data_IF_004358628418
#
_entry.id   IF_004358628418
#
_cell.length_a   1.000
_cell.length_b   1.000
_cell.length_c   1.000
_cell.angle_alpha   90.00
_cell.angle_beta   90.00
_cell.angle_gamma   90.00
#
_symmetry.space_group_name_H-M   'P 1'
#
loop_
_entity.id
_entity.type
_entity.pdbx_description
1 polymer ?
#
# COMPACT_ATOMS: atom_id res chain seq x y z
N UNK A 1 -13.31 -77.32 -14.26
CA UNK A 1 -13.54 -76.00 -14.30
C UNK A 1 -14.32 -75.80 -12.75
N UNK A 2 -13.10 -75.13 -11.69
CA UNK A 2 -13.27 -74.83 -10.51
C UNK A 2 -12.00 -74.40 -9.77
N UNK A 3 -11.23 -73.54 -10.18
CA UNK A 3 -10.11 -73.04 -9.75
C UNK A 3 -9.46 -71.94 -9.96
N UNK A 4 -10.27 -70.70 -10.18
CA UNK A 4 -9.48 -69.18 -10.65
C UNK A 4 -10.09 -68.65 -10.26
N UNK A 5 -10.49 -68.39 -8.96
CA UNK A 5 -11.20 -66.83 -8.40
C UNK A 5 -10.32 -67.06 -7.24
N UNK A 6 -9.36 -67.05 -6.65
CA UNK A 6 -9.10 -66.83 -5.19
C UNK A 6 -7.68 -65.82 -5.26
N UNK A 7 -7.49 -65.27 -6.28
CA UNK A 7 -5.95 -64.80 -6.14
C UNK A 7 -5.33 -63.08 -6.50
N UNK A 8 -6.89 -62.46 -6.67
CA UNK A 8 -7.12 -61.19 -6.89
C UNK A 8 -7.36 -60.08 -6.10
N UNK A 9 -7.95 -60.89 -5.09
CA UNK A 9 -8.52 -59.77 -3.63
C UNK A 9 -7.29 -59.34 -3.37
N UNK A 10 -6.00 -59.77 -3.33
CA UNK A 10 -4.66 -59.18 -2.38
C UNK A 10 -4.06 -58.11 -3.02
N UNK A 11 -4.21 -57.77 -3.88
CA UNK A 11 -2.78 -56.88 -5.08
C UNK A 11 -4.18 -55.30 -4.59
N UNK A 12 -4.89 -54.94 -3.98
CA UNK A 12 -5.43 -53.38 -3.97
C UNK A 12 -5.12 -53.15 -2.45
N UNK A 13 -4.45 -53.12 -1.31
CA UNK A 13 -4.42 -53.09 -0.09
C UNK A 13 -2.98 -51.65 -0.35
N UNK A 14 -2.31 -51.72 -1.40
CA UNK A 14 -0.94 -51.21 -1.44
C UNK A 14 -0.46 -49.86 -2.41
N UNK A 15 -1.76 -48.71 -2.47
CA UNK A 15 -1.93 -48.02 -3.19
C UNK A 15 -1.95 -46.83 -2.26
N UNK A 16 -1.45 -46.92 -0.91
CA UNK A 16 -1.11 -45.68 -0.47
C UNK A 16 0.45 -45.72 -0.79
N UNK A 17 0.33 -44.75 -1.52
CA UNK A 17 1.40 -43.85 -2.51
C UNK A 17 1.03 -42.88 -1.03
N UNK A 18 2.29 -43.21 -0.63
CA UNK A 18 2.63 -41.52 0.21
C UNK A 18 3.04 -40.75 -1.03
N UNK A 19 1.68 -39.54 -0.85
CA UNK A 19 1.98 -38.80 -1.16
C UNK A 19 2.51 -37.99 0.80
N UNK A 20 3.30 -38.19 0.88
CA UNK A 20 4.34 -37.42 1.72
C UNK A 20 4.09 -36.32 0.88
N UNK A 21 3.08 -35.61 0.88
CA UNK A 21 3.84 -33.78 0.08
C UNK A 21 4.24 -33.45 1.68
N UNK A 22 5.59 -33.30 1.36
CA UNK A 22 6.16 -32.68 2.22
C UNK A 22 6.10 -31.16 1.81
N UNK A 23 4.83 -31.17 2.96
CA UNK A 23 4.78 -29.60 2.72
C UNK A 23 5.16 -29.31 3.85
N UNK A 24 6.66 -28.90 3.81
CA UNK A 24 7.40 -28.01 4.05
C UNK A 24 6.20 -26.61 4.47
N UNK A 25 5.89 -26.73 5.75
CA UNK A 25 5.55 -25.80 6.00
C UNK A 25 6.49 -24.23 5.80
N UNK A 26 6.46 -23.58 5.09
CA UNK A 26 7.40 -22.66 4.98
C UNK A 26 6.78 -21.55 5.88
N UNK A 27 7.66 -21.62 7.45
CA UNK A 27 7.37 -20.60 8.09
C UNK A 27 7.69 -19.15 7.46
N UNK A 28 7.02 -18.28 7.65
CA UNK A 28 7.42 -16.88 7.09
C UNK A 28 7.58 -16.10 8.02
N UNK A 29 8.86 -15.79 8.32
CA UNK A 29 9.06 -14.75 9.59
C UNK A 29 8.28 -13.34 9.05
N UNK A 30 7.27 -12.97 9.95
CA UNK A 30 6.70 -11.61 9.11
C UNK A 30 7.79 -10.77 10.11
N UNK A 31 7.88 -9.45 9.85
CA UNK A 31 8.72 -8.34 10.48
C UNK A 31 7.40 -7.21 11.02
N UNK A 32 6.27 -7.61 10.56
CA UNK A 32 5.22 -7.05 11.35
C UNK A 32 4.01 -6.85 10.03
N UNK A 33 2.59 -6.58 10.88
CA UNK A 33 1.57 -7.09 10.02
C UNK A 33 0.72 -5.87 10.93
N UNK A 34 -0.33 -5.42 9.95
CA UNK A 34 -1.15 -4.35 9.85
C UNK A 34 -2.50 -4.82 9.20
N UNK A 35 -3.86 -4.08 10.52
CA UNK A 35 -5.19 -4.16 9.50
C UNK A 35 -5.49 -3.17 8.00
N UNK A 36 -5.52 -3.95 7.01
CA UNK A 36 -6.03 -2.63 6.24
C UNK A 36 -7.47 -2.98 5.46
N UNK A 37 -8.38 -1.22 5.56
CA UNK A 37 -9.29 -1.98 4.98
C UNK A 37 -9.10 -1.78 3.12
N UNK A 38 -9.43 -2.98 2.33
CA UNK A 38 -9.52 -3.39 1.52
C UNK A 38 -10.74 -3.28 1.10
N UNK A 39 -11.40 -3.04 -0.03
CA UNK A 39 -12.23 -3.37 -0.99
C UNK A 39 -12.44 -4.91 -1.52
N UNK A 40 -13.45 -5.96 -0.62
CA UNK A 40 -13.89 -6.77 -1.13
C UNK A 40 -14.71 -7.21 -2.22
N UNK A 41 -14.69 -6.31 -3.60
CA UNK A 41 -15.72 -6.44 -4.46
C UNK A 41 -15.07 -7.06 -5.95
N UNK A 42 -16.19 -7.65 -6.83
CA UNK A 42 -15.74 -8.11 -7.84
C UNK A 42 -14.88 -7.17 -8.81
N UNK A 43 -14.16 -7.45 -9.48
CA UNK A 43 -13.92 -6.27 -10.51
C UNK A 43 -14.83 -5.75 -11.21
N UNK A 44 -15.00 -4.52 -11.25
CA UNK A 44 -16.17 -3.76 -11.83
C UNK A 44 -17.31 -3.96 -11.54
N UNK A 45 -17.53 -3.79 -10.12
CA UNK A 45 -18.74 -3.99 -9.30
C UNK A 45 -19.02 -2.43 -8.92
N UNK A 46 -20.38 -2.35 -8.92
CA UNK A 46 -20.98 -0.66 -8.70
C UNK A 46 -20.20 0.00 -7.23
N UNK A 47 -20.38 1.39 -7.14
CA UNK A 47 -19.54 1.66 -6.13
C UNK A 47 -20.08 1.79 -5.03
N UNK A 48 -21.87 1.72 -5.30
CA UNK A 48 -22.53 1.72 -3.97
C UNK A 48 -22.31 -0.01 -3.34
N UNK A 49 -21.84 -0.92 -3.87
CA UNK A 49 -21.35 -2.41 -3.33
C UNK A 49 -20.23 -2.72 -3.22
N UNK A 50 -19.34 -1.75 -3.01
CA UNK A 50 -18.01 -2.10 -2.36
C UNK A 50 -18.64 -2.22 -0.89
N UNK A 51 -17.97 -3.38 -0.29
CA UNK A 51 -17.67 -3.61 0.74
C UNK A 51 -16.52 -3.46 1.42
N UNK A 52 -15.75 -2.82 2.34
CA UNK A 52 -14.77 -2.82 2.68
C UNK A 52 -14.43 -4.01 3.95
N UNK A 53 -13.54 -4.83 3.85
CA UNK A 53 -13.36 -5.73 4.57
C UNK A 53 -11.68 -5.87 4.88
N UNK A 54 -11.53 -5.91 6.51
CA UNK A 54 -10.24 -5.63 6.84
C UNK A 54 -9.75 -6.71 6.97
N UNK A 55 -8.22 -6.67 5.78
CA UNK A 55 -7.62 -7.56 5.37
C UNK A 55 -6.07 -7.69 6.55
N UNK A 56 -5.76 -8.50 7.34
CA UNK A 56 -4.58 -8.28 8.03
C UNK A 56 -3.12 -8.62 6.64
N UNK A 57 -2.67 -7.43 6.29
CA UNK A 57 -1.56 -7.11 5.68
C UNK A 57 0.23 -7.59 6.37
N UNK A 58 0.43 -8.47 6.05
CA UNK A 58 1.88 -8.58 6.65
C UNK A 58 3.35 -8.54 5.45
N UNK A 59 4.52 -8.01 6.58
CA UNK A 59 5.89 -7.40 5.34
C UNK A 59 6.58 -8.97 5.75
N UNK A 60 7.63 -9.16 5.35
CA UNK A 60 8.31 -10.04 5.30
C UNK A 60 9.84 -9.21 5.53
N UNK A 61 10.85 -9.83 5.89
CA UNK A 61 12.19 -9.21 6.53
C UNK A 61 13.07 -9.17 4.83
N UNK A 62 12.46 -9.50 3.79
CA UNK A 62 12.95 -8.99 2.38
C UNK A 62 11.48 -7.87 2.28
N UNK A 63 10.63 -7.25 2.69
CA UNK A 63 9.85 -6.55 2.40
C UNK A 63 8.70 -6.50 1.42
N UNK A 64 8.26 -7.60 0.87
CA UNK A 64 7.28 -8.20 0.16
C UNK A 64 5.78 -7.84 1.44
N UNK A 65 4.81 -7.66 0.80
CA UNK A 65 3.46 -7.94 1.28
C UNK A 65 2.41 -9.14 1.24
N UNK A 66 2.22 -9.88 2.36
CA UNK A 66 1.43 -10.94 2.43
C UNK A 66 0.03 -10.92 2.55
N UNK A 67 -1.12 -11.34 1.80
CA UNK A 67 -2.53 -11.69 2.36
C UNK A 67 -2.50 -13.14 2.16
N UNK A 68 -3.46 -13.01 3.84
CA UNK A 68 -3.92 -14.44 4.07
C UNK A 68 -2.97 -15.36 3.51
N UNK A 69 -1.74 -15.26 4.35
CA UNK A 69 -0.34 -15.28 4.12
C UNK A 69 -0.05 -16.11 2.59
N UNK A 70 -0.35 -15.23 1.81
CA UNK A 70 0.20 -15.37 -0.02
C UNK A 70 0.81 -14.02 -0.21
N UNK A 71 2.11 -14.19 -0.91
CA UNK A 71 2.79 -13.21 -1.10
C UNK A 71 2.24 -12.34 -1.95
N UNK A 72 2.30 -11.43 -2.22
CA UNK A 72 1.73 -10.94 -3.26
C UNK A 72 3.20 -10.20 -4.22
N UNK A 73 3.17 -9.98 -5.44
CA UNK A 73 3.85 -9.80 -6.73
C UNK A 73 4.17 -8.00 -6.08
N UNK A 74 3.54 -7.35 -5.31
CA UNK A 74 3.91 -6.41 -4.75
C UNK A 74 5.12 -5.67 -3.62
N UNK A 75 6.23 -5.12 -3.88
CA UNK A 75 6.69 -4.82 -2.72
C UNK A 75 5.72 -4.10 -1.37
N UNK A 76 5.91 -4.10 -0.49
CA UNK A 76 4.75 -3.83 0.99
C UNK A 76 5.01 -2.31 0.59
N UNK A 77 5.67 -1.37 0.55
CA UNK A 77 5.32 0.09 0.27
C UNK A 77 4.37 0.14 -0.57
N UNK A 78 4.93 0.18 -1.79
CA UNK A 78 3.41 -0.21 -3.07
C UNK A 78 2.32 -0.48 -2.65
N UNK A 79 2.60 -1.71 -2.36
CA UNK A 79 0.71 -2.56 -2.20
C UNK A 79 0.20 -1.58 -0.95
N UNK A 80 1.06 -1.27 0.29
CA UNK A 80 0.54 -0.30 0.98
C UNK A 80 -0.04 1.05 0.32
N UNK A 81 0.47 1.65 -0.67
CA UNK A 81 -0.54 3.08 -1.04
C UNK A 81 -1.04 2.48 -1.91
N UNK A 82 -1.96 1.53 -2.76
CA UNK A 82 -2.73 0.88 -3.56
C UNK A 82 -3.36 0.81 -2.81
N UNK A 83 -3.63 0.17 -1.47
CA UNK A 83 -4.56 -0.87 -0.95
C UNK A 83 -4.83 -0.34 0.59
N UNK A 84 -3.85 0.37 1.59
CA UNK A 84 -4.04 0.78 2.60
C UNK A 84 -4.11 2.08 2.74
N UNK A 85 -5.30 2.87 3.37
CA UNK A 85 -4.83 4.44 3.79
C UNK A 85 -3.45 4.85 4.64
N UNK A 86 -2.90 3.81 4.91
CA UNK A 86 -1.77 4.49 5.91
C UNK A 86 -0.56 3.47 5.56
N UNK A 87 0.36 4.73 5.57
CA UNK A 87 1.81 3.86 4.75
C UNK A 87 2.44 2.85 5.86
N UNK A 88 2.46 1.50 5.64
CA UNK A 88 3.11 0.81 6.71
C UNK A 88 4.60 1.21 7.12
N UNK A 89 4.48 1.37 8.92
CA UNK A 89 5.90 1.45 9.18
C UNK A 89 6.35 0.54 10.11
N UNK A 90 7.79 -0.25 9.79
CA UNK A 90 8.12 -1.30 9.83
C UNK A 90 8.40 -1.09 11.82
N UNK A 91 8.09 -2.46 12.68
CA UNK A 91 7.98 -2.23 13.56
C UNK A 91 9.43 -1.90 14.30
N UNK A 92 9.86 -1.23 15.21
CA UNK A 92 11.17 -0.57 15.65
C UNK A 92 11.64 0.37 14.91
N UNK A 93 10.95 0.82 13.43
CA UNK A 93 11.32 2.35 12.92
C UNK A 93 10.73 3.34 13.66
N UNK A 94 10.98 4.11 14.45
CA UNK A 94 10.59 5.49 14.97
C UNK A 94 10.32 6.36 13.48
N UNK A 95 9.70 6.62 12.74
CA UNK A 95 9.35 7.82 11.62
C UNK A 95 10.30 8.17 11.90
N UNK A 96 11.35 8.54 11.21
CA UNK A 96 12.05 10.14 10.95
C UNK A 96 10.95 11.21 10.51
N UNK A 97 10.84 12.40 11.99
CA UNK A 97 10.24 13.25 11.29
C UNK A 97 11.00 14.32 10.25
N UNK A 98 10.65 13.75 9.10
CA UNK A 98 10.64 14.76 8.04
C UNK A 98 11.09 13.45 6.71
N UNK A 99 11.30 12.58 6.82
CA UNK A 99 12.03 11.76 5.55
C UNK A 99 11.03 10.52 5.07
N UNK A 100 9.62 10.74 5.04
CA UNK A 100 8.45 10.02 4.74
C UNK A 100 8.13 11.36 3.29
N UNK A 101 8.67 10.74 2.48
CA UNK A 101 7.71 11.38 1.22
C UNK A 101 6.30 11.14 1.21
N UNK A 102 5.30 12.07 0.76
CA UNK A 102 4.13 11.50 0.63
C UNK A 102 4.04 10.66 -0.46
N UNK A 103 3.33 9.23 -0.29
CA UNK A 103 3.77 8.38 -1.27
C UNK A 103 2.14 9.27 -1.96
N UNK A 104 2.24 9.96 -3.07
CA UNK A 104 1.72 11.01 -4.31
C UNK A 104 3.07 11.45 -5.16
N UNK A 105 3.79 10.49 -5.56
CA UNK A 105 4.75 11.00 -6.60
C UNK A 105 4.52 11.13 -7.66
N UNK A 106 3.39 12.08 -7.98
CA UNK A 106 2.68 12.43 -8.84
C UNK A 106 3.42 12.80 -10.02
N UNK A 107 3.49 13.15 -11.11
CA UNK A 107 4.69 14.09 -11.87
C UNK A 107 4.25 15.44 -11.89
N UNK A 108 5.32 16.28 -11.44
CA UNK A 108 4.38 17.64 -11.10
C UNK A 108 3.92 18.39 -12.16
N UNK A 109 3.37 18.80 -13.01
CA UNK A 109 3.35 19.45 -14.46
C UNK A 109 3.12 20.88 -14.58
N UNK A 110 3.70 21.80 -12.96
CA UNK A 110 3.35 23.02 -13.49
C UNK A 110 3.77 23.61 -11.82
N UNK A 111 4.73 24.51 -11.53
CA UNK A 111 5.14 24.75 -10.26
C UNK A 111 5.60 26.31 -10.60
N UNK A 112 5.29 26.76 -9.37
CA UNK A 112 5.49 28.45 -8.85
C UNK A 112 6.16 28.95 -7.65
N UNK A 113 7.20 29.71 -7.85
CA UNK A 113 7.46 30.17 -6.83
C UNK A 113 6.89 31.24 -5.75
N UNK A 114 6.84 30.73 -4.31
CA UNK A 114 6.03 31.90 -3.68
C UNK A 114 6.87 32.80 -3.11
N UNK A 115 6.74 33.56 -2.25
CA UNK A 115 7.67 34.60 -2.07
C UNK A 115 7.46 34.67 -0.52
N UNK A 116 7.94 34.36 0.58
CA UNK A 116 8.48 34.91 2.13
C UNK A 116 7.07 35.62 2.27
N UNK A 117 6.28 35.20 3.31
CA UNK A 117 5.06 36.18 4.21
C UNK A 117 5.44 35.71 5.80
N UNK A 118 4.80 36.84 6.05
CA UNK A 118 4.91 36.94 7.90
C UNK A 118 3.40 37.20 8.85
N UNK A 119 2.87 35.92 8.93
CA UNK A 119 1.77 36.30 9.96
C UNK A 119 1.54 35.86 11.02
N UNK A 120 1.17 36.72 12.08
CA UNK A 120 1.23 36.53 13.29
C UNK A 120 2.58 36.53 13.83
N UNK A 121 3.61 37.53 12.92
CA UNK A 121 4.88 37.24 13.50
C UNK A 121 5.88 36.43 13.27
N UNK A 122 5.03 35.42 12.47
CA UNK A 122 5.82 33.87 12.11
C UNK A 122 6.67 34.13 10.97
N UNK A 123 7.20 34.47 10.59
CA UNK A 123 7.79 34.06 9.23
C UNK A 123 7.66 32.80 8.27
N UNK A 124 7.20 32.97 7.05
CA UNK A 124 7.17 31.87 6.71
C UNK A 124 7.84 31.67 5.38
N UNK A 125 8.99 30.54 4.80
CA UNK A 125 9.81 31.37 4.16
C UNK A 125 8.98 30.89 2.54
N UNK A 126 10.22 31.69 1.78
CA UNK A 126 9.71 31.12 0.34
C UNK A 126 9.87 29.68 -0.36
N UNK A 127 8.60 29.17 -0.43
CA UNK A 127 8.44 27.90 -1.30
C UNK A 127 8.61 27.73 -2.44
N UNK A 128 9.01 26.41 -2.87
CA UNK A 128 8.14 25.89 -4.53
C UNK A 128 6.95 24.92 -4.53
N UNK A 129 5.82 25.67 -5.22
CA UNK A 129 4.43 24.52 -5.20
C UNK A 129 4.00 24.24 -6.34
N UNK A 130 4.15 22.96 -6.16
CA UNK A 130 3.94 22.14 -7.82
C UNK A 130 2.34 21.45 -7.48
N UNK A 131 1.93 21.70 -9.16
CA UNK A 131 0.35 20.66 -9.42
C UNK A 131 1.03 19.71 -9.94
N UNK A 132 0.02 18.37 -8.95
CA UNK A 132 0.51 16.96 -9.56
C UNK A 132 -0.63 16.61 -10.25
N UNK A 133 -0.62 15.35 -10.96
CA UNK A 133 -1.75 14.78 -11.62
C UNK A 133 -3.06 14.70 -11.49
N UNK A 134 -3.10 14.79 -9.95
CA UNK A 134 -3.90 14.40 -9.29
C UNK A 134 -5.21 16.06 -9.33
N UNK A 135 -4.39 16.70 -9.41
CA UNK A 135 -4.70 18.13 -9.22
C UNK A 135 -4.60 18.89 -8.11
N UNK A 136 -3.88 18.09 -6.96
CA UNK A 136 -3.50 19.02 -6.09
C UNK A 136 -2.05 19.61 -5.45
N UNK A 137 -2.07 20.26 -4.62
CA UNK A 137 -1.20 21.36 -4.57
C UNK A 137 0.59 20.16 -3.67
N UNK A 138 1.41 20.35 -4.45
CA UNK A 138 2.45 19.65 -3.87
C UNK A 138 3.50 20.88 -3.18
N UNK A 139 4.30 20.78 -1.84
CA UNK A 139 5.12 21.41 -0.96
C UNK A 139 5.85 20.54 -1.18
N UNK A 140 6.82 21.17 -1.48
CA UNK A 140 8.85 20.29 -1.34
C UNK A 140 8.62 18.59 -1.41
N UNK A 141 7.54 18.20 -2.77
CA UNK A 141 7.13 17.06 -3.26
C UNK A 141 6.46 16.40 -2.34
N UNK A 142 5.56 16.87 -0.97
CA UNK A 142 4.62 16.07 -0.10
C UNK A 142 2.85 16.67 -0.75
N UNK A 143 1.91 15.75 -1.22
CA UNK A 143 0.94 16.38 -1.61
C UNK A 143 -0.31 16.70 -0.18
N UNK A 144 -0.24 18.03 -0.62
CA UNK A 144 -0.76 18.87 0.73
C UNK A 144 -2.19 18.27 1.02
N UNK A 145 -3.06 17.35 0.23
CA UNK A 145 -4.13 16.82 0.07
C UNK A 145 -5.40 18.25 -0.46
N UNK A 146 -4.54 19.20 -0.95
CA UNK A 146 -5.51 20.34 -1.44
C UNK A 146 -5.66 20.52 -2.93
N UNK A 147 -6.39 20.97 -3.28
CA UNK A 147 -6.97 21.46 -5.18
C UNK A 147 -5.82 22.60 -5.24
N UNK A 148 -4.93 22.23 -6.07
CA UNK A 148 -3.67 23.13 -6.61
C UNK A 148 -4.46 25.19 -6.23
N UNK A 149 -5.46 25.25 -7.08
CA UNK A 149 -5.70 26.43 -7.42
C UNK A 149 -6.47 27.15 -6.32
N UNK A 150 -6.59 26.44 -5.18
CA UNK A 150 -7.51 26.49 -3.86
C UNK A 150 -6.22 26.26 -3.23
N UNK A 151 -4.59 25.83 -2.64
CA UNK A 151 -4.04 26.66 -2.43
C UNK A 151 -2.86 27.52 -2.50
N UNK A 152 -2.74 27.47 -3.90
CA UNK A 152 -2.50 28.95 -4.70
C UNK A 152 -3.10 30.26 -3.71
N UNK A 153 -4.63 30.43 -4.06
CA UNK A 153 -5.30 31.42 -3.56
C UNK A 153 -4.75 31.70 -1.92
N UNK A 154 -5.33 30.19 -1.23
CA UNK A 154 -4.87 30.34 0.51
C UNK A 154 -3.73 31.42 0.22
N UNK A 155 -2.04 31.11 -0.38
CA UNK A 155 -1.07 31.62 -0.28
C UNK A 155 -1.21 32.57 -0.33
N UNK A 156 -1.72 33.44 -1.23
CA UNK A 156 -1.83 34.71 -2.33
C UNK A 156 -2.73 35.68 -0.91
N UNK A 157 -3.84 35.33 -0.43
CA UNK A 157 -4.76 35.82 1.09
C UNK A 157 -3.70 36.24 2.04
N UNK A 158 -2.83 35.13 1.94
CA UNK A 158 -1.81 35.39 3.29
C UNK A 158 -1.04 36.60 3.38
N UNK A 159 -0.78 37.26 2.13
CA UNK A 159 0.04 38.18 1.37
C UNK A 159 1.58 37.72 0.72
N UNK A 160 1.46 36.51 0.46
CA UNK A 160 2.26 35.89 -0.49
C UNK A 160 2.20 35.93 -1.95
N UNK A 161 3.19 36.83 -2.88
CA UNK A 161 3.01 36.63 -4.66
C UNK A 161 3.42 35.08 -4.58
N UNK A 162 3.17 34.65 -5.61
CA UNK A 162 3.16 33.14 -6.30
C UNK A 162 3.68 33.66 -7.85
N UNK A 163 4.60 33.12 -8.60
CA UNK A 163 5.28 33.11 -9.78
C UNK A 163 5.47 32.07 -10.46
#
# INVERSE_FOLDING_TARGET
>A
MKKLILSIALLAGLTFVACEDDNEEIIVAYVGCQICEIPDSPAGAAPSTVEEVDYEVCVDAEGYAYVDNQKTPLDAARYFSLFCAKAYVAPGETPEPGTTPGEGGGVTTTCVDCSSYTVQGVTVPAAEICKGENGNAYLMGVDTGMGYDMYITAYEMTGSDCQ
#
